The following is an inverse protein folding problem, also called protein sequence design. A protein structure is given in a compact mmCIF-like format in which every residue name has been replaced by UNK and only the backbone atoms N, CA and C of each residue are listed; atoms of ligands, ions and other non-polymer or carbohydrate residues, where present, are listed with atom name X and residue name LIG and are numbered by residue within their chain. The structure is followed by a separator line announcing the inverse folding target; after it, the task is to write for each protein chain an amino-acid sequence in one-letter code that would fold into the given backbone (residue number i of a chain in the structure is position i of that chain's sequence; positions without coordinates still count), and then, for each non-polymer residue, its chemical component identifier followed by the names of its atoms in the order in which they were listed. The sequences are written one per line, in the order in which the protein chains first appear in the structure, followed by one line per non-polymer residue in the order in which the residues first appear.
data_IF_839806721249
#
_entry.id   IF_839806721249
#
_cell.length_a   1.000
_cell.length_b   1.000
_cell.length_c   1.000
_cell.angle_alpha   90.00
_cell.angle_beta   90.00
_cell.angle_gamma   90.00
#
_symmetry.space_group_name_H-M   'P 1'
#
loop_
_entity.id
_entity.type
_entity.pdbx_description
1 polymer ?
#
# COMPACT_ATOMS: atom_id res chain seq x y z
N UNK A 1 9.39 29.94 32.90
CA UNK A 1 8.62 29.51 31.15
C UNK A 1 9.16 28.80 30.33
N UNK A 2 9.52 27.65 30.45
CA UNK A 2 10.77 26.78 29.88
C UNK A 2 9.78 26.64 29.11
N UNK A 3 10.25 26.29 27.61
CA UNK A 3 9.74 25.88 26.21
C UNK A 3 10.25 24.28 25.98
N UNK A 4 9.13 23.16 25.80
CA UNK A 4 9.09 21.98 25.38
C UNK A 4 10.44 21.74 24.14
N UNK A 5 11.64 21.47 24.40
CA UNK A 5 12.46 21.07 23.28
C UNK A 5 11.38 20.07 22.28
N UNK A 6 11.49 20.26 21.23
CA UNK A 6 10.76 19.46 20.27
C UNK A 6 12.14 18.75 19.33
N UNK A 7 12.26 17.64 20.14
CA UNK A 7 13.51 16.32 19.16
C UNK A 7 12.53 15.91 18.68
N UNK A 8 12.52 16.04 17.59
CA UNK A 8 12.01 15.05 16.27
C UNK A 8 12.85 13.68 16.12
N UNK A 9 13.42 12.85 16.59
CA UNK A 9 13.40 11.67 16.22
C UNK A 9 13.49 11.09 14.98
N UNK A 10 14.70 11.70 14.23
CA UNK A 10 14.84 10.88 12.98
C UNK A 10 14.98 9.46 12.96
N UNK A 11 13.98 8.76 12.53
CA UNK A 11 13.76 7.65 12.19
C UNK A 11 14.92 7.18 11.06
N UNK A 12 16.05 6.82 11.36
CA UNK A 12 17.20 6.02 10.54
C UNK A 12 16.13 4.95 9.83
N UNK A 13 15.53 4.93 8.85
CA UNK A 13 15.17 4.22 8.04
C UNK A 13 16.68 3.27 7.88
N UNK A 14 17.09 2.18 8.46
CA UNK A 14 17.99 1.11 8.01
C UNK A 14 18.22 1.18 6.36
N UNK A 15 18.90 1.47 5.49
CA UNK A 15 19.16 1.82 4.13
C UNK A 15 19.18 0.07 3.73
N UNK A 16 20.49 -0.40 4.89
CA UNK A 16 20.70 -2.02 4.64
C UNK A 16 19.56 -3.30 4.86
N UNK A 17 18.24 -2.86 4.83
CA UNK A 17 17.26 -4.18 4.71
C UNK A 17 16.88 -3.82 3.28
N UNK A 18 17.26 -2.96 2.67
CA UNK A 18 16.35 -3.26 1.49
C UNK A 18 17.60 -3.87 0.38
N UNK A 19 18.98 -4.40 1.06
CA UNK A 19 20.08 -4.85 0.13
C UNK A 19 19.92 -6.26 0.44
N UNK A 20 19.26 -6.60 1.07
CA UNK A 20 19.09 -8.06 1.54
C UNK A 20 17.97 -8.70 0.57
N UNK A 21 18.15 -10.11 -0.22
CA UNK A 21 16.72 -11.05 -0.60
C UNK A 21 16.70 -12.10 0.53
N UNK A 22 15.72 -12.10 0.61
CA UNK A 22 15.24 -13.42 1.52
C UNK A 22 15.84 -14.86 0.76
N UNK A 23 15.76 -15.78 1.65
CA UNK A 23 16.17 -16.64 0.79
C UNK A 23 14.80 -17.57 0.72
N UNK A 24 14.40 -17.71 -0.68
CA UNK A 24 13.11 -18.27 -1.31
C UNK A 24 13.84 -19.88 -1.91
N UNK A 25 15.17 -19.99 -2.29
CA UNK A 25 15.48 -20.94 -2.71
C UNK A 25 15.61 -22.45 -1.60
N UNK A 26 16.24 -21.62 -0.51
CA UNK A 26 16.56 -22.41 0.71
C UNK A 26 14.91 -23.09 1.37
N UNK A 27 14.25 -22.29 1.53
CA UNK A 27 12.65 -22.36 2.07
C UNK A 27 11.91 -23.43 0.98
N UNK A 28 12.00 -23.00 -0.24
CA UNK A 28 11.31 -24.13 -1.05
C UNK A 28 11.82 -25.52 -1.01
N UNK A 29 13.12 -25.51 -1.00
CA UNK A 29 13.65 -26.67 -1.02
C UNK A 29 13.30 -27.41 0.76
N UNK A 30 13.50 -26.71 1.60
CA UNK A 30 12.81 -27.06 3.01
C UNK A 30 11.12 -27.43 3.23
N UNK A 31 10.42 -27.04 2.08
CA UNK A 31 8.86 -27.21 1.75
C UNK A 31 8.72 -28.50 0.80
N UNK A 32 9.89 -28.52 -0.09
CA UNK A 32 9.51 -29.69 -1.04
C UNK A 32 9.59 -30.79 -0.32
N UNK A 33 10.94 -30.96 0.34
CA UNK A 33 11.24 -32.16 1.54
C UNK A 33 10.33 -32.43 2.42
N UNK A 34 8.94 -31.43 2.46
CA UNK A 34 7.97 -31.96 3.25
C UNK A 34 6.62 -32.18 2.62
N UNK A 35 6.44 -31.88 1.22
CA UNK A 35 5.57 -31.68 0.23
C UNK A 35 5.91 -32.14 -0.82
N UNK A 36 6.32 -33.40 -1.43
CA UNK A 36 6.78 -33.53 -2.64
C UNK A 36 5.95 -33.56 -3.76
N UNK A 37 4.64 -33.13 -3.74
CA UNK A 37 3.29 -33.46 -4.70
C UNK A 37 3.26 -32.43 -4.85
N UNK A 38 3.58 -32.99 -6.42
CA UNK A 38 3.49 -32.09 -7.88
C UNK A 38 1.84 -31.33 -7.88
N UNK A 39 1.06 -31.87 -7.47
CA UNK A 39 -0.78 -30.48 -6.96
C UNK A 39 -0.63 -30.13 -6.33
N UNK A 40 0.10 -29.29 -4.77
CA UNK A 40 0.54 -28.53 -4.45
C UNK A 40 1.56 -27.08 -5.36
N UNK A 41 2.42 -27.71 -5.93
CA UNK A 41 3.03 -26.80 -6.53
C UNK A 41 2.18 -25.90 -7.57
N UNK A 42 1.98 -27.20 -8.46
CA UNK A 42 1.12 -26.59 -9.23
C UNK A 42 -0.29 -25.74 -8.87
N UNK A 43 -1.10 -25.62 -7.99
CA UNK A 43 -2.31 -24.80 -7.63
C UNK A 43 -0.95 -23.88 -6.94
N UNK A 44 -0.59 -23.59 -6.18
CA UNK A 44 0.65 -22.56 -5.67
C UNK A 44 0.73 -21.79 -7.08
N UNK A 45 1.47 -22.30 -7.33
CA UNK A 45 1.98 -21.35 -9.39
C UNK A 45 0.54 -20.66 -9.59
N UNK A 46 -0.13 -21.79 -9.79
CA UNK A 46 -1.69 -20.99 -10.35
C UNK A 46 -2.32 -19.69 -9.56
N UNK A 47 -2.58 -19.93 -8.67
CA UNK A 47 -3.10 -19.39 -7.62
C UNK A 47 -2.20 -17.62 -7.38
N UNK A 48 -0.49 -17.80 -6.83
CA UNK A 48 0.13 -16.88 -7.58
C UNK A 48 0.24 -15.83 -8.56
N UNK A 49 -0.35 -16.72 -9.40
CA UNK A 49 -0.62 -15.72 -10.98
C UNK A 49 -1.78 -15.18 -11.37
N UNK A 50 -2.95 -15.49 -10.03
CA UNK A 50 -4.25 -14.87 -10.66
C UNK A 50 -5.22 -16.14 -11.58
N UNK A 51 -4.41 -17.08 -11.61
CA UNK A 51 -5.36 -18.62 -12.00
C UNK A 51 -6.35 -19.40 -11.59
N UNK A 52 -5.88 -19.13 -10.26
CA UNK A 52 -6.72 -20.00 -9.27
C UNK A 52 -8.03 -19.88 -8.62
N UNK A 53 -8.59 -20.15 -8.22
CA UNK A 53 -10.15 -19.45 -6.80
C UNK A 53 -9.45 -19.63 -5.65
N UNK A 54 -9.48 -18.37 -4.81
CA UNK A 54 -9.33 -19.41 -3.37
C UNK A 54 -9.88 -20.09 -2.74
N UNK A 55 -11.20 -20.94 -3.12
CA UNK A 55 -11.55 -21.95 -2.50
C UNK A 55 -10.55 -23.19 -2.83
N UNK A 56 -10.57 -23.31 -4.00
CA UNK A 56 -9.78 -24.41 -4.67
C UNK A 56 -7.84 -24.61 -4.23
N UNK A 57 -7.32 -22.88 -3.72
CA UNK A 57 -5.99 -22.76 -2.89
C UNK A 57 -6.25 -23.59 -1.87
N UNK A 58 -7.41 -22.96 -0.81
CA UNK A 58 -7.42 -23.68 0.55
C UNK A 58 -7.47 -25.13 0.81
N UNK A 59 -8.55 -25.64 -0.36
CA UNK A 59 -8.44 -26.92 -0.24
C UNK A 59 -6.84 -27.61 0.31
N UNK A 60 -6.27 -27.46 -1.00
CA UNK A 60 -5.19 -28.17 -1.89
C UNK A 60 -3.67 -27.83 -0.37
N UNK A 61 -4.23 -26.53 -0.39
CA UNK A 61 -3.16 -26.23 1.49
C UNK A 61 -3.75 -26.87 2.73
N UNK A 62 -4.58 -26.65 2.74
CA UNK A 62 -5.67 -27.87 3.96
C UNK A 62 -4.85 -29.39 3.94
N UNK A 63 -5.02 -29.82 2.77
CA UNK A 63 -4.62 -31.13 2.75
C UNK A 63 -3.02 -31.53 2.28
N UNK A 64 -2.62 -31.11 2.35
CA UNK A 64 -1.18 -31.16 1.87
C UNK A 64 -0.18 -30.59 3.21
N UNK A 65 -1.00 -29.25 3.87
CA UNK A 65 -0.14 -28.06 4.98
C UNK A 65 -0.42 -29.12 6.03
N UNK A 66 -0.51 -30.69 6.45
CA UNK A 66 -1.12 -31.31 7.53
C UNK A 66 0.30 -30.74 8.84
N UNK A 67 1.69 -30.43 8.89
CA UNK A 67 2.09 -30.63 9.71
C UNK A 67 1.98 -28.87 10.71
N UNK A 68 2.59 -28.18 11.46
CA UNK A 68 2.38 -27.19 12.14
C UNK A 68 3.86 -26.78 11.13
N UNK A 69 4.69 -27.57 11.01
CA UNK A 69 5.59 -26.92 10.89
C UNK A 69 5.73 -26.83 8.97
N UNK A 70 5.16 -27.79 8.23
CA UNK A 70 4.76 -27.41 6.78
C UNK A 70 3.77 -25.74 6.73
N UNK A 71 3.00 -25.87 7.63
CA UNK A 71 2.63 -24.24 7.58
C UNK A 71 3.00 -23.50 7.73
N UNK A 72 4.36 -23.60 8.64
CA UNK A 72 4.87 -22.54 9.59
C UNK A 72 6.18 -21.93 7.59
N UNK A 73 6.58 -23.34 7.49
CA UNK A 73 7.71 -22.76 6.05
C UNK A 73 7.00 -22.42 5.10
N UNK A 74 5.63 -22.87 4.80
CA UNK A 74 4.80 -22.24 3.36
C UNK A 74 4.25 -20.40 3.79
N UNK A 75 4.18 -20.31 4.88
CA UNK A 75 3.97 -18.73 5.28
C UNK A 75 4.81 -18.04 5.03
N UNK A 76 6.20 -18.78 6.10
CA UNK A 76 8.02 -18.11 5.49
C UNK A 76 7.93 -17.96 3.94
N UNK A 77 7.60 -18.61 3.48
CA UNK A 77 7.83 -18.95 1.80
C UNK A 77 7.18 -17.72 1.57
N UNK A 78 5.80 -17.85 1.51
CA UNK A 78 4.88 -16.62 0.83
C UNK A 78 5.79 -15.25 1.25
N UNK A 79 5.93 -15.06 2.52
CA UNK A 79 6.14 -14.08 2.62
C UNK A 79 7.81 -13.82 2.36
N UNK A 80 8.33 -14.49 2.40
CA UNK A 80 9.96 -13.89 1.25
C UNK A 80 9.74 -14.17 0.01
N UNK A 81 8.34 -14.12 -0.55
CA UNK A 81 8.13 -14.27 -1.87
C UNK A 81 7.77 -12.68 -2.06
N UNK A 82 7.07 -12.28 -1.24
CA UNK A 82 6.09 -11.07 -0.95
C UNK A 82 7.16 -10.00 -0.93
N UNK A 83 8.04 -10.03 0.49
CA UNK A 83 9.41 -9.26 0.16
C UNK A 83 10.14 -8.94 -0.67
N UNK A 84 10.53 -10.08 -1.20
CA UNK A 84 11.53 -10.26 -2.74
C UNK A 84 10.52 -8.98 -3.84
N UNK A 85 9.85 -9.43 -4.01
CA UNK A 85 8.70 -8.80 -4.96
C UNK A 85 8.44 -7.26 -4.87
N UNK A 86 7.94 -6.51 -3.61
CA UNK A 86 7.70 -5.48 -2.96
C UNK A 86 9.41 -4.78 -2.31
N UNK A 87 10.01 -5.33 -2.14
CA UNK A 87 11.01 -4.49 -1.03
C UNK A 87 12.36 -4.37 -1.59
N UNK A 88 12.95 -5.49 -2.61
CA UNK A 88 14.26 -5.79 -3.15
C UNK A 88 14.47 -5.30 -4.27
N UNK A 89 15.78 -4.37 -4.08
CA UNK A 89 16.55 -3.53 -5.22
C UNK A 89 17.48 -4.30 -6.25
N UNK A 90 17.78 -5.53 -5.29
CA UNK A 90 18.68 -6.61 -6.22
C UNK A 90 17.34 -7.78 -6.99
N UNK A 91 17.97 -7.74 -8.05
CA UNK A 91 17.21 -8.48 -9.36
C UNK A 91 17.08 -9.97 -8.63
N UNK A 92 16.25 -11.18 -9.23
CA UNK A 92 16.28 -12.52 -9.00
C UNK A 92 17.71 -13.00 -9.26
N UNK A 93 18.19 -14.13 -8.23
CA UNK A 93 19.52 -14.89 -8.57
C UNK A 93 19.01 -15.76 -10.53
N UNK A 94 20.40 -15.02 -10.77
CA UNK A 94 20.49 -15.84 -12.21
C UNK A 94 19.83 -14.41 -13.69
N UNK A 95 19.44 -13.78 -12.98
CA UNK A 95 18.77 -12.71 -14.02
C UNK A 95 19.86 -11.67 -14.23
N UNK A 96 20.86 -11.76 -15.00
CA UNK A 96 21.44 -10.54 -15.54
C UNK A 96 21.00 -9.62 -16.11
N UNK A 97 20.26 -8.59 -15.26
CA UNK A 97 20.39 -6.79 -15.48
C UNK A 97 21.25 -6.89 -17.34
N UNK A 98 20.59 -6.77 -18.22
CA UNK A 98 21.14 -6.46 -18.94
C UNK A 98 21.13 -5.06 -19.37
N UNK A 99 22.31 -4.47 -18.59
CA UNK A 99 22.47 -3.32 -19.29
C UNK A 99 22.00 -3.08 -20.25
N UNK A 100 20.77 -2.52 -20.95
CA UNK A 100 20.33 -1.68 -21.88
C UNK A 100 22.17 -1.41 -22.56
N UNK A 101 22.23 -2.05 -23.61
CA UNK A 101 23.44 -1.41 -24.45
C UNK A 101 23.35 0.01 -25.03
N UNK A 102 23.83 0.83 -24.58
CA UNK A 102 23.62 2.08 -25.20
C UNK A 102 23.62 2.03 -26.99
N UNK A 103 22.56 1.69 -27.40
CA UNK A 103 22.94 0.92 -28.73
C UNK A 103 23.39 2.87 -29.45
N UNK A 104 24.65 2.19 -30.21
CA UNK A 104 25.23 2.98 -30.66
C UNK A 104 24.19 4.23 -31.08
N UNK A 105 24.65 5.67 -31.39
CA UNK A 105 23.78 6.76 -31.54
C UNK A 105 23.86 6.86 -33.03
N UNK A 106 22.94 6.34 -34.09
CA UNK A 106 22.72 6.52 -34.98
C UNK A 106 23.00 8.25 -35.01
N UNK A 107 23.81 8.55 -35.98
CA UNK A 107 23.86 9.55 -36.63
C UNK A 107 22.65 10.08 -37.07
N UNK A 108 21.43 10.72 -36.35
CA UNK A 108 20.20 11.36 -36.99
C UNK A 108 20.88 12.96 -36.97
N UNK A 109 20.61 13.48 -38.76
CA UNK A 109 20.61 14.06 -39.07
C UNK A 109 19.40 15.22 -38.68
N UNK A 110 20.08 16.10 -37.76
CA UNK A 110 19.94 16.56 -36.77
C UNK A 110 18.36 17.74 -37.90
N UNK A 111 17.21 16.81 -37.50
CA UNK A 111 16.27 17.93 -37.57
C UNK A 111 16.00 18.39 -35.68
N UNK A 112 16.16 19.67 -35.81
CA UNK A 112 16.70 20.12 -34.17
C UNK A 112 14.67 20.66 -33.68
N UNK A 113 14.24 19.16 -32.76
CA UNK A 113 13.56 18.62 -32.17
C UNK A 113 14.10 18.77 -31.07
N UNK A 114 13.54 20.60 -30.62
CA UNK A 114 13.86 20.83 -29.25
C UNK A 114 13.61 19.95 -28.21
N UNK A 115 14.35 19.38 -27.13
CA UNK A 115 14.44 18.17 -26.35
C UNK A 115 13.07 18.99 -25.39
N UNK A 116 12.09 18.54 -25.61
CA UNK A 116 10.79 18.39 -24.58
C UNK A 116 11.26 18.07 -23.22
N UNK A 117 11.55 19.06 -22.33
CA UNK A 117 11.90 19.27 -20.94
C UNK A 117 11.11 18.26 -20.59
N UNK A 118 11.46 17.41 -20.04
CA UNK A 118 10.89 15.77 -19.76
C UNK A 118 10.85 17.06 -18.24
N UNK A 119 10.19 17.60 -17.37
CA UNK A 119 9.56 18.05 -16.34
C UNK A 119 9.90 16.93 -15.33
N UNK A 120 10.57 16.88 -14.50
CA UNK A 120 10.69 15.84 -13.51
C UNK A 120 9.43 16.45 -12.21
N UNK A 121 8.67 16.30 -12.61
CA UNK A 121 7.52 16.08 -11.74
C UNK A 121 7.62 15.85 -10.23
N UNK A 122 8.85 16.84 -9.62
CA UNK A 122 9.03 16.48 -8.21
C UNK A 122 7.83 16.78 -6.90
N UNK A 123 6.84 15.85 -7.15
CA UNK A 123 5.69 16.09 -6.40
C UNK A 123 5.17 15.27 -5.44
N UNK A 124 5.30 14.54 -4.05
CA UNK A 124 4.72 14.14 -3.54
C UNK A 124 3.17 13.64 -3.71
N UNK A 125 3.40 12.44 -3.82
CA UNK A 125 2.36 11.43 -4.38
C UNK A 125 0.87 11.64 -3.49
N UNK A 126 -0.32 11.50 -3.41
CA UNK A 126 -1.37 11.28 -2.66
C UNK A 126 -0.92 9.90 -1.50
N UNK A 127 -0.38 8.80 -1.95
CA UNK A 127 -0.05 8.18 -0.68
C UNK A 127 0.85 8.67 0.16
N UNK A 128 1.94 9.73 -0.29
CA UNK A 128 3.02 10.24 -0.02
C UNK A 128 2.05 11.00 1.26
N UNK A 129 1.30 12.17 0.89
CA UNK A 129 0.58 13.14 2.14
C UNK A 129 -0.32 12.55 2.98
N UNK A 130 -0.91 11.29 2.68
CA UNK A 130 -2.06 11.01 3.11
C UNK A 130 -3.46 11.65 2.96
N UNK A 131 -3.54 12.53 1.80
CA UNK A 131 -4.94 13.82 1.74
C UNK A 131 -5.11 13.50 -0.13
N UNK A 132 -6.61 14.07 0.07
CA UNK A 132 -6.90 14.43 -1.32
C UNK A 132 -5.94 15.74 -1.98
N UNK A 133 -5.29 15.41 -3.08
CA UNK A 133 -4.89 16.22 -3.66
C UNK A 133 -5.31 17.63 -3.95
N UNK A 134 -4.52 18.90 -3.73
CA UNK A 134 -5.63 20.15 -4.16
C UNK A 134 -5.37 20.86 -5.83
N UNK A 135 -6.59 21.52 -5.85
CA UNK A 135 -7.03 21.58 -7.06
C UNK A 135 -5.05 21.85 -8.11
N UNK A 136 -4.61 22.53 -7.42
CA UNK A 136 -3.38 23.06 -7.91
C UNK A 136 -2.42 21.96 -8.13
N UNK A 137 -2.43 21.00 -7.27
CA UNK A 137 -1.44 19.83 -7.12
C UNK A 137 -1.77 18.74 -8.55
N UNK A 138 -3.21 18.73 -8.72
CA UNK A 138 -3.87 18.23 -9.91
C UNK A 138 -3.65 19.06 -11.11
N UNK A 139 -4.13 20.04 -11.38
CA UNK A 139 -3.56 20.96 -12.41
C UNK A 139 -2.21 20.46 -12.59
N UNK A 140 -1.18 20.76 -11.95
CA UNK A 140 -0.06 20.74 -12.27
C UNK A 140 0.52 19.55 -12.73
N UNK A 141 0.25 18.21 -12.08
CA UNK A 141 0.28 16.55 -12.70
C UNK A 141 -0.25 16.95 -13.99
N UNK A 142 -1.67 17.17 -14.20
CA UNK A 142 -1.96 17.00 -15.50
C UNK A 142 -1.57 17.95 -16.46
N UNK A 143 -1.23 18.91 -16.49
CA UNK A 143 -0.30 19.67 -17.35
C UNK A 143 1.31 18.78 -17.27
N UNK A 144 1.77 17.90 -16.18
CA UNK A 144 2.26 17.45 -16.74
C UNK A 144 2.69 16.25 -17.57
N UNK A 145 1.36 15.68 -17.71
CA UNK A 145 0.97 14.42 -18.34
C UNK A 145 1.28 14.69 -19.90
N UNK A 146 0.02 15.80 -19.95
CA UNK A 146 -0.58 16.47 -20.73
C UNK A 146 0.28 17.18 -21.36
N UNK A 147 1.72 17.41 -21.93
CA UNK A 147 2.35 18.72 -22.05
C UNK A 147 1.42 19.88 -22.98
N UNK A 148 0.88 19.65 -24.02
CA UNK A 148 0.59 19.80 -25.12
C UNK A 148 -1.11 20.28 -24.96
N UNK A 149 -1.89 19.72 -23.77
CA UNK A 149 -3.03 20.68 -23.66
C UNK A 149 -3.01 21.57 -22.54
N UNK A 150 -3.78 22.75 -22.98
CA UNK A 150 -4.30 23.58 -21.74
C UNK A 150 -5.30 22.91 -21.20
N UNK A 151 -5.34 22.59 -20.15
CA UNK A 151 -6.44 22.31 -19.48
C UNK A 151 -7.28 23.34 -18.43
N UNK A 152 -8.35 23.87 -18.78
CA UNK A 152 -9.07 24.02 -17.59
C UNK A 152 -9.63 24.02 -16.35
N UNK A 153 -9.37 25.01 -15.68
CA UNK A 153 -9.39 24.91 -14.06
C UNK A 153 -10.88 23.97 -13.49
N UNK A 154 -12.30 24.43 -14.88
CA UNK A 154 -13.57 23.33 -14.50
C UNK A 154 -13.38 22.38 -14.83
N UNK A 155 -12.48 21.63 -15.32
CA UNK A 155 -12.08 20.39 -15.62
C UNK A 155 -11.38 19.56 -14.59
N UNK A 156 -10.31 20.75 -13.85
CA UNK A 156 -9.72 19.88 -12.75
C UNK A 156 -10.49 19.86 -11.31
N UNK A 157 -11.41 20.50 -11.65
CA UNK A 157 -12.55 20.89 -10.39
C UNK A 157 -13.61 19.59 -10.67
N UNK A 158 -14.13 18.84 -11.53
CA UNK A 158 -15.01 18.13 -12.27
C UNK A 158 -13.85 17.02 -11.40
N UNK A 159 -12.70 16.52 -12.16
CA UNK A 159 -11.94 15.38 -11.66
C UNK A 159 -12.18 15.19 -10.01
N UNK A 160 -11.63 16.23 -9.59
CA UNK A 160 -11.67 16.39 -8.21
C UNK A 160 -12.80 15.58 -7.83
N UNK A 161 -14.02 16.32 -8.14
CA UNK A 161 -15.59 16.07 -7.57
C UNK A 161 -15.27 14.63 -8.11
N UNK A 162 -15.01 14.17 -8.96
CA UNK A 162 -15.03 12.61 -9.35
C UNK A 162 -14.65 11.72 -8.20
N UNK A 163 -13.44 12.03 -8.14
CA UNK A 163 -11.99 11.28 -7.51
C UNK A 163 -12.86 11.33 -5.62
N UNK A 164 -13.62 12.20 -5.81
CA UNK A 164 -14.29 12.52 -3.93
C UNK A 164 -15.56 11.39 -4.15
N UNK A 165 -16.30 11.61 -4.97
CA UNK A 165 -16.99 10.73 -5.32
C UNK A 165 -17.26 9.31 -5.74
N UNK A 166 -15.90 8.79 -6.32
CA UNK A 166 -15.45 7.37 -5.93
C UNK A 166 -14.94 6.86 -4.65
N UNK A 167 -14.16 7.85 -3.83
CA UNK A 167 -13.87 7.50 -2.40
C UNK A 167 -15.14 6.93 -2.02
N UNK A 168 -16.01 7.87 -1.92
CA UNK A 168 -17.31 8.21 -0.80
C UNK A 168 -18.01 6.29 -1.36
N UNK A 169 -18.00 6.26 -2.16
CA UNK A 169 -18.83 5.11 -2.67
C UNK A 169 -18.10 3.71 -2.33
N UNK A 170 -16.67 3.85 -2.55
CA UNK A 170 -15.49 2.70 -2.12
C UNK A 170 -16.05 2.58 -0.59
N UNK A 171 -16.12 3.70 0.65
CA UNK A 171 -16.47 3.93 1.57
C UNK A 171 -17.69 3.22 2.11
N UNK A 172 -18.81 3.62 1.30
CA UNK A 172 -20.17 3.50 1.82
C UNK A 172 -20.37 1.06 0.92
N UNK A 173 -19.72 1.03 0.11
CA UNK A 173 -19.50 -0.51 -0.19
C UNK A 173 -18.48 -0.96 0.72
N UNK A 174 -17.68 -0.66 1.59
CA UNK A 174 -16.92 -1.32 2.61
C UNK A 174 -17.62 -1.28 4.00
N UNK A 175 -18.65 -0.32 4.30
CA UNK A 175 -19.49 -0.12 5.43
C UNK A 175 -20.99 -1.51 5.25
N UNK A 176 -21.56 -1.66 3.40
CA UNK A 176 -22.30 -2.49 3.81
C UNK A 176 -21.69 -3.60 3.70
N UNK A 177 -20.32 -3.80 3.81
CA UNK A 177 -19.82 -5.15 4.21
C UNK A 177 -19.69 -5.31 5.81
N UNK A 178 -19.60 -4.39 6.76
CA UNK A 178 -19.51 -4.47 7.77
C UNK A 178 -20.99 -4.50 8.37
N UNK A 179 -21.79 -3.75 7.64
CA UNK A 179 -22.99 -4.05 8.58
C UNK A 179 -24.26 -4.86 8.01
N UNK A 180 -24.10 -5.81 8.78
CA UNK A 180 -25.60 -6.82 8.60
C UNK A 180 -26.67 -5.68 8.25
N UNK A 181 -27.28 -6.65 7.37
CA UNK A 181 -28.56 -5.79 7.20
C UNK A 181 -29.97 -5.88 8.37
N UNK A 182 -29.71 -6.37 9.02
CA UNK A 182 -30.47 -6.36 10.56
C UNK A 182 -30.04 -5.16 11.56
N UNK A 183 -28.89 -4.54 11.12
CA UNK A 183 -28.74 -3.34 12.20
C UNK A 183 -29.08 -1.89 11.63
N UNK A 184 -29.41 -2.05 10.18
CA UNK A 184 -29.77 -0.58 9.38
C UNK A 184 -30.46 0.21 9.88
N UNK A 185 -31.09 0.03 10.91
CA UNK A 185 -32.06 1.19 11.43
C UNK A 185 -31.50 1.81 12.88
N UNK A 186 -30.24 1.60 13.12
CA UNK A 186 -29.76 2.12 14.26
C UNK A 186 -28.65 3.26 13.68
N UNK A 187 -29.16 4.42 13.31
CA UNK A 187 -28.55 5.49 13.56
C UNK A 187 -27.48 5.65 14.69
N UNK A 188 -26.19 4.51 15.33
CA UNK A 188 -26.07 4.97 16.38
C UNK A 188 -25.03 6.50 16.34
N UNK A 189 -25.78 7.10 17.06
CA UNK A 189 -25.35 8.68 16.95
C UNK A 189 -24.48 8.63 18.29
N UNK A 190 -23.25 8.40 17.49
CA UNK A 190 -21.93 8.55 18.80
C UNK A 190 -22.06 9.85 19.96
N UNK A 191 -22.88 9.60 20.84
CA UNK A 191 -23.16 10.78 21.46
C UNK A 191 -21.83 10.76 22.86
N UNK A 192 -21.72 12.06 23.14
CA UNK A 192 -20.32 12.03 23.91
C UNK A 192 -19.93 11.21 25.41
N UNK A 193 -20.98 10.27 25.57
CA UNK A 193 -21.32 9.77 26.68
C UNK A 193 -20.62 8.34 26.30
N UNK A 194 -20.94 8.16 24.99
CA UNK A 194 -19.82 6.70 24.53
C UNK A 194 -18.59 7.01 24.55
N UNK A 195 -17.94 8.44 23.66
CA UNK A 195 -16.72 8.30 23.87
C UNK A 195 -16.28 8.27 25.60
N UNK A 196 -16.74 9.05 26.33
CA UNK A 196 -16.28 9.11 27.65
C UNK A 196 -16.17 7.99 28.23
N UNK A 197 -17.08 6.83 27.78
CA UNK A 197 -16.90 5.44 28.71
C UNK A 197 -15.29 4.89 27.76
N UNK A 198 -15.10 4.44 26.41
CA UNK A 198 -14.21 4.43 26.05
C UNK A 198 -13.10 5.23 26.50
N UNK A 199 -12.72 6.58 26.55
CA UNK A 199 -11.70 6.79 27.39
C UNK A 199 -11.36 6.38 28.73
N UNK A 200 -12.50 6.39 29.39
CA UNK A 200 -12.51 5.91 30.53
C UNK A 200 -11.84 4.38 30.74
N UNK A 201 -12.68 3.71 30.24
CA UNK A 201 -12.23 2.11 30.15
C UNK A 201 -10.50 1.86 29.41
N UNK A 202 -10.14 2.51 29.04
CA UNK A 202 -8.96 3.03 27.69
C UNK A 202 -7.97 4.11 28.20
N UNK A 203 -7.52 4.20 29.45
CA UNK A 203 -6.39 5.20 29.90
C UNK A 203 -5.06 5.19 28.80
N UNK A 204 -4.68 4.41 28.65
CA UNK A 204 -3.65 4.25 27.22
C UNK A 204 -3.94 4.92 26.29
N UNK A 205 -5.20 5.50 25.52
CA UNK A 205 -6.04 6.32 24.39
C UNK A 205 -5.90 7.46 24.88
N UNK A 206 -6.38 7.75 26.16
CA UNK A 206 -6.66 9.16 26.71
C UNK A 206 -5.38 9.50 26.90
N UNK A 207 -3.59 9.08 27.01
CA UNK A 207 -2.82 9.89 27.23
C UNK A 207 -2.21 9.73 25.27
N UNK A 208 -2.73 9.47 24.58
CA UNK A 208 -2.51 9.40 23.35
C UNK A 208 -3.30 11.03 22.77
N UNK A 209 -4.79 11.34 23.28
CA UNK A 209 -5.65 12.53 22.85
C UNK A 209 -4.40 13.82 23.59
N UNK A 210 -4.28 15.02 22.32
CA UNK A 210 -4.28 16.35 22.49
C UNK A 210 -4.75 17.35 23.93
N UNK A 211 -4.46 17.93 25.01
CA UNK A 211 -5.19 18.26 25.32
C UNK A 211 -6.21 19.17 24.68
N UNK A 212 -6.19 20.01 23.54
CA UNK A 212 -7.30 20.26 23.14
C UNK A 212 -8.25 19.83 22.62
N UNK A 213 -8.44 18.44 22.59
CA UNK A 213 -9.19 17.33 22.35
C UNK A 213 -10.12 17.42 23.21
N UNK A 214 -8.94 16.97 24.71
CA UNK A 214 -9.88 16.82 25.69
C UNK A 214 -10.55 17.88 26.26
N UNK A 215 -10.31 18.94 26.57
CA UNK A 215 -11.03 20.10 26.86
C UNK A 215 -11.90 20.18 25.95
N UNK A 216 -12.78 20.00 24.69
CA UNK A 216 -13.63 20.16 23.82
C UNK A 216 -14.85 18.92 24.60
N UNK A 217 -13.99 17.97 25.02
CA UNK A 217 -14.83 17.20 26.32
C UNK A 217 -15.09 16.65 27.50
N UNK A 218 -14.27 18.03 27.62
CA UNK A 218 -14.06 18.13 29.54
C UNK A 218 -15.91 18.48 29.77
N UNK A 219 -16.36 19.34 29.21
CA UNK A 219 -17.69 19.17 29.67
C UNK A 219 -18.71 17.70 29.71
N UNK A 220 -18.00 17.17 29.50
CA UNK A 220 -19.16 15.51 29.19
C UNK A 220 -18.37 14.57 29.87
N UNK A 221 -16.90 14.50 30.09
CA UNK A 221 -15.61 14.26 30.97
C UNK A 221 -16.15 14.11 32.58
#
# INVERSE_FOLDING_TARGET
MESPSTDIRKFVVNASAYNQRRDTIGLKKELEALIPEKEYWTIFRAFLNGHCDRRIYNDVMERHLTTPKARKLHNDFIKAIYYNANFTMLPPPGFTIHKREKLYSIPTDSVKLEPTKSRHFSSYRASDLRCIPSIDQLKKRLENVCSDLTIPNETIRVIKFELARYITNILRECLTVVEKPESAQRLLVIEPKHIKLVLTENPAMMQMLSYDLLSRFSEYL
#
